data_IF_035787131091
#
_entry.id   IF_035787131091
#
_cell.length_a   1.000
_cell.length_b   1.000
_cell.length_c   1.000
_cell.angle_alpha   90.00
_cell.angle_beta   90.00
_cell.angle_gamma   90.00
#
_symmetry.space_group_name_H-M   'P 1'
#
loop_
_entity.id
_entity.type
_entity.pdbx_description
1 polymer ?
#
# COMPACT_ATOMS: atom_id res chain seq x y z
N UNK A 1 -7.10 22.78 12.38
CA UNK A 1 -7.04 21.33 12.92
C UNK A 1 -5.74 20.77 12.46
N UNK A 2 -5.07 20.44 13.51
CA UNK A 2 -3.44 19.95 13.24
C UNK A 2 -3.79 18.28 12.59
N UNK A 3 -3.53 17.92 11.39
CA UNK A 3 -3.22 17.22 10.77
C UNK A 3 -2.04 16.37 11.43
N UNK A 4 -2.49 14.91 11.94
CA UNK A 4 -1.43 14.23 12.62
C UNK A 4 -0.63 13.57 11.31
N UNK A 5 0.93 13.37 12.01
CA UNK A 5 1.26 12.69 10.72
C UNK A 5 1.14 10.92 11.07
N UNK A 6 1.44 10.34 10.36
CA UNK A 6 0.89 8.68 10.47
C UNK A 6 2.27 7.82 11.04
N UNK A 7 2.46 7.36 12.07
CA UNK A 7 3.43 6.88 12.59
C UNK A 7 3.70 5.32 12.62
N UNK A 8 4.76 4.56 12.12
CA UNK A 8 4.74 3.28 12.70
C UNK A 8 4.81 2.94 14.18
N UNK A 9 5.10 3.20 14.50
CA UNK A 9 5.63 2.92 16.09
C UNK A 9 4.59 4.06 17.36
N UNK A 10 3.69 4.77 17.27
CA UNK A 10 3.26 5.10 17.95
C UNK A 10 2.09 4.17 18.64
N UNK A 11 1.76 2.88 18.54
CA UNK A 11 0.96 2.25 19.15
C UNK A 11 1.54 0.88 19.25
N UNK A 12 0.96 -0.08 20.50
CA UNK A 12 1.55 -1.17 20.64
C UNK A 12 1.20 -2.14 19.57
N UNK A 13 2.31 -2.68 19.23
CA UNK A 13 1.61 -4.44 18.27
C UNK A 13 0.55 -4.71 18.79
N UNK A 14 -0.32 -5.10 17.81
CA UNK A 14 -1.32 -6.78 18.26
C UNK A 14 -0.27 -8.10 17.98
N UNK A 15 -1.01 -8.84 18.89
CA UNK A 15 -0.61 -10.44 18.74
C UNK A 15 -1.28 -11.00 18.08
N UNK A 16 -0.16 -11.43 17.55
CA UNK A 16 -0.55 -12.57 15.90
C UNK A 16 -1.58 -11.83 14.72
N UNK A 17 -1.26 -10.46 14.34
CA UNK A 17 -2.17 -9.75 13.92
C UNK A 17 -0.97 -8.69 12.45
N UNK A 18 -1.91 -8.88 11.47
CA UNK A 18 -1.35 -8.21 10.27
C UNK A 18 -2.33 -6.93 10.61
N UNK A 19 -1.97 -5.39 10.60
CA UNK A 19 -3.14 -4.23 9.96
C UNK A 19 -2.64 -3.96 8.99
N UNK A 20 -3.34 -3.95 7.48
CA UNK A 20 -2.66 -3.22 6.43
C UNK A 20 -4.00 -2.43 6.13
N UNK A 21 -3.25 -0.77 6.06
CA UNK A 21 -4.21 0.08 5.50
C UNK A 21 -4.17 0.08 3.78
N UNK A 22 -5.41 0.73 3.73
CA UNK A 22 -5.71 0.62 1.79
C UNK A 22 -5.71 2.06 1.75
N UNK A 23 -5.21 3.14 1.00
CA UNK A 23 -5.31 4.20 0.89
C UNK A 23 -5.34 4.88 -0.63
N UNK A 24 -6.39 5.33 -1.04
CA UNK A 24 -6.55 6.05 -2.59
C UNK A 24 -8.22 6.63 -2.65
N UNK A 25 -8.10 6.86 -3.57
CA UNK A 25 -9.44 7.87 -4.21
C UNK A 25 -10.87 6.97 -4.20
N UNK A 26 -11.64 7.32 -4.31
CA UNK A 26 -13.52 6.29 -4.11
C UNK A 26 -13.24 5.66 -5.44
N UNK A 27 -13.56 4.45 -5.59
CA UNK A 27 -13.53 3.95 -6.60
C UNK A 27 -12.00 3.23 -7.24
N UNK A 28 -11.45 3.06 -6.33
CA UNK A 28 -10.11 2.29 -6.90
C UNK A 28 -10.05 0.82 -7.05
N UNK A 29 -11.25 0.03 -6.58
CA UNK A 29 -10.94 -1.45 -6.33
C UNK A 29 -10.63 -1.38 -4.06
N UNK A 30 -10.43 -0.80 -3.69
CA UNK A 30 -9.69 -1.35 -2.42
C UNK A 30 -10.76 -2.07 -1.87
N UNK A 31 -11.76 -2.02 -1.91
CA UNK A 31 -12.60 -3.06 -0.95
C UNK A 31 -12.73 -4.22 -1.78
N UNK A 32 -12.41 -4.28 -3.26
CA UNK A 32 -12.19 -5.68 -3.94
C UNK A 32 -11.11 -6.02 -3.24
N UNK A 33 -9.85 -5.68 -3.38
CA UNK A 33 -8.57 -5.79 -2.82
C UNK A 33 -8.57 -6.15 -1.52
N UNK A 34 -8.96 -5.73 -0.55
CA UNK A 34 -9.33 -5.84 0.60
C UNK A 34 -10.04 -7.38 1.01
N UNK A 35 -11.47 -7.48 -0.18
CA UNK A 35 -12.06 -8.95 0.11
C UNK A 35 -10.58 -10.13 -0.62
N UNK A 36 -10.17 -9.94 -1.36
CA UNK A 36 -9.11 -10.65 -1.91
C UNK A 36 -7.90 -10.88 -0.60
N UNK A 37 -7.23 -9.99 -0.11
CA UNK A 37 -6.25 -10.33 1.17
C UNK A 37 -7.45 -10.83 2.51
N UNK A 38 -8.30 -10.78 2.46
CA UNK A 38 -8.84 -11.32 3.88
C UNK A 38 -9.46 -12.64 3.26
N UNK A 39 -9.39 -12.92 2.21
CA UNK A 39 -9.77 -14.71 1.60
C UNK A 39 -8.73 -15.18 1.93
N UNK A 40 -7.20 -15.10 1.94
CA UNK A 40 -6.66 -15.81 1.96
C UNK A 40 -6.13 -16.03 3.36
N UNK A 41 -6.33 -17.86 3.87
CA UNK A 41 -5.58 -18.61 4.54
C UNK A 41 -4.47 -18.35 5.02
N UNK A 42 -3.94 -17.88 6.09
CA UNK A 42 -2.94 -17.49 7.08
C UNK A 42 -2.98 -17.79 8.90
N UNK A 43 -2.38 -18.06 9.34
CA UNK A 43 -1.99 -18.78 11.41
C UNK A 43 -1.94 -17.65 11.90
N UNK A 44 -2.24 -16.28 11.11
CA UNK A 44 -2.26 -14.85 12.21
C UNK A 44 -3.86 -14.51 11.60
N UNK A 45 -4.34 -13.60 12.63
CA UNK A 45 -5.35 -12.32 11.99
C UNK A 45 -5.34 -11.20 11.00
N UNK A 46 -5.57 -11.21 9.89
CA UNK A 46 -5.38 -10.21 9.05
C UNK A 46 -6.50 -9.07 9.39
N UNK A 47 -5.91 -7.74 9.28
CA UNK A 47 -7.45 -7.06 9.42
C UNK A 47 -7.09 -5.12 8.55
N UNK A 48 -7.78 -5.40 7.83
CA UNK A 48 -8.02 -4.02 6.72
C UNK A 48 -8.58 -2.78 7.29
N UNK A 49 -8.01 -1.80 6.70
CA UNK A 49 -8.13 -0.29 7.44
C UNK A 49 -8.37 -0.06 5.52
N UNK A 50 -9.06 0.80 5.18
CA UNK A 50 -9.57 1.57 3.79
C UNK A 50 -9.34 3.53 4.56
N UNK A 51 -9.05 3.95 3.58
CA UNK A 51 -8.78 5.43 3.38
C UNK A 51 -9.24 5.91 2.10
N UNK A 52 -9.90 7.16 2.08
CA UNK A 52 -9.75 7.70 1.02
C UNK A 52 -8.45 8.70 0.73
N UNK A 53 -8.20 9.29 1.15
CA UNK A 53 -7.26 9.84 1.50
C UNK A 53 -6.42 10.27 2.95
N UNK A 54 -5.46 10.36 3.13
CA UNK A 54 -4.54 11.27 4.21
C UNK A 54 -4.49 12.76 4.28
N UNK A 55 -4.34 13.23 5.45
CA UNK A 55 -4.78 12.72 7.11
C UNK A 55 -5.81 11.78 6.97
N UNK A 56 -5.80 10.94 8.37
CA UNK A 56 -6.56 10.25 8.85
C UNK A 56 -7.73 11.10 9.67
N UNK A 57 -8.80 11.13 10.14
CA UNK A 57 -9.85 11.99 10.97
C UNK A 57 -9.11 11.64 12.50
N UNK A 58 -9.37 12.89 13.36
CA UNK A 58 -8.19 12.62 14.42
C UNK A 58 -9.90 11.77 15.62
N UNK A 59 -10.95 11.52 15.10
CA UNK A 59 -11.92 11.10 15.51
C UNK A 59 -11.58 9.73 16.16
N UNK A 60 -10.91 9.00 15.51
CA UNK A 60 -10.74 7.83 16.14
C UNK A 60 -9.68 7.25 16.51
N UNK A 61 -8.80 8.10 16.41
CA UNK A 61 -7.21 8.47 17.06
C UNK A 61 -7.25 7.17 18.04
N UNK A 62 -7.64 7.28 19.01
CA UNK A 62 -7.55 6.51 20.29
C UNK A 62 -7.96 5.07 19.79
N UNK A 63 -8.99 4.56 19.41
CA UNK A 63 -9.09 3.40 19.07
C UNK A 63 -9.11 2.91 17.85
N UNK A 64 -8.19 3.52 16.66
CA UNK A 64 -7.36 3.00 15.44
C UNK A 64 -6.50 1.66 16.21
N UNK A 65 -6.32 0.82 15.80
CA UNK A 65 -5.07 -0.57 15.46
C UNK A 65 -3.86 0.52 15.27
N UNK A 66 -2.65 0.04 15.76
CA UNK A 66 -1.06 0.26 15.16
C UNK A 66 -1.74 -0.27 13.88
N UNK A 67 -1.11 0.56 12.89
CA UNK A 67 -0.95 0.30 11.29
C UNK A 67 0.52 -0.37 11.01
N UNK A 68 0.37 -1.83 10.73
CA UNK A 68 1.97 -2.31 9.87
C UNK A 68 2.42 -1.94 8.81
N UNK A 69 1.00 -2.21 7.93
CA UNK A 69 1.91 -1.46 6.86
C UNK A 69 0.50 -1.02 5.53
N UNK A 70 1.25 -0.23 4.67
CA UNK A 70 0.30 0.68 4.00
C UNK A 70 0.26 0.64 2.55
N UNK A 71 -0.72 0.32 1.80
CA UNK A 71 -0.57 0.01 0.49
C UNK A 71 -1.35 1.44 0.12
N UNK A 72 -0.62 2.21 -0.97
CA UNK A 72 -1.24 3.11 -1.65
C UNK A 72 -1.69 3.00 -3.04
N UNK A 73 -3.07 2.81 -3.54
CA UNK A 73 -3.63 2.42 -4.56
C UNK A 73 -3.60 3.92 -5.71
N UNK A 74 -3.59 3.78 -6.66
CA UNK A 74 -3.44 4.66 -7.80
C UNK A 74 -4.12 3.84 -9.21
N UNK A 75 -5.42 4.36 -9.49
CA UNK A 75 -5.81 4.12 -10.79
C UNK A 75 -5.22 4.87 -11.91
N UNK A 76 -4.83 4.12 -12.34
CA UNK A 76 -4.01 4.67 -13.55
C UNK A 76 -5.00 5.24 -14.51
N UNK A 77 -5.93 5.07 -14.59
CA UNK A 77 -7.30 5.87 -15.77
C UNK A 77 -7.89 7.10 -15.30
N UNK A 78 -7.40 7.25 -13.79
CA UNK A 78 -7.74 8.54 -13.38
C UNK A 78 -6.91 9.49 -12.53
N UNK A 79 -6.52 10.38 -13.13
CA UNK A 79 -5.53 11.38 -12.46
C UNK A 79 -5.77 12.11 -11.37
N UNK A 80 -7.20 12.04 -10.38
CA UNK A 80 -7.44 12.50 -9.36
C UNK A 80 -6.95 11.41 -8.33
N UNK A 81 -6.47 10.38 -9.01
CA UNK A 81 -6.60 9.23 -7.93
C UNK A 81 -5.22 9.03 -7.40
N UNK A 82 -4.36 10.14 -8.80
CA UNK A 82 -2.97 9.72 -8.58
C UNK A 82 -3.04 10.91 -8.07
N UNK A 83 -3.26 12.55 -8.03
CA UNK A 83 -3.02 13.50 -6.94
C UNK A 83 -3.45 13.15 -5.47
N UNK A 84 -4.49 12.29 -5.32
CA UNK A 84 -4.87 11.69 -3.84
C UNK A 84 -3.88 10.93 -3.31
N UNK A 85 -3.32 10.23 -3.68
CA UNK A 85 -1.94 9.45 -3.44
C UNK A 85 -0.76 10.52 -3.26
N UNK A 86 -0.25 11.14 -4.20
CA UNK A 86 0.56 12.29 -3.75
C UNK A 86 0.26 13.33 -2.49
N UNK A 87 -0.94 13.63 -2.35
CA UNK A 87 -1.13 14.80 -0.86
C UNK A 87 -0.96 13.70 0.04
N UNK A 88 -1.79 12.35 0.05
CA UNK A 88 -1.67 11.52 1.23
C UNK A 88 -0.61 11.25 1.79
N UNK A 89 0.45 11.01 0.73
CA UNK A 89 2.15 10.72 1.33
C UNK A 89 2.97 11.58 2.28
N UNK A 90 2.10 12.64 1.95
CA UNK A 90 2.97 14.19 2.50
C UNK A 90 2.27 14.20 3.85
N UNK A 91 1.56 13.33 4.79
CA UNK A 91 0.98 13.02 5.49
C UNK A 91 1.61 11.58 6.23
N UNK A 92 2.69 10.85 6.19
CA UNK A 92 3.28 10.09 6.05
C UNK A 92 4.51 9.76 6.64
N UNK A 93 4.89 9.69 7.62
CA UNK A 93 5.83 9.45 8.39
C UNK A 93 7.45 8.40 7.44
N UNK A 94 8.14 9.27 6.91
CA UNK A 94 9.44 8.56 6.52
C UNK A 94 9.37 7.57 6.46
N UNK A 95 9.60 6.61 7.68
CA UNK A 95 10.04 4.91 8.33
C UNK A 95 8.81 4.01 7.99
N UNK A 96 7.91 4.75 7.16
CA UNK A 96 6.95 3.39 6.42
C UNK A 96 7.49 3.14 5.11
N UNK A 97 8.30 4.16 4.51
CA UNK A 97 8.75 3.94 3.11
C UNK A 97 9.67 2.85 3.12
N UNK A 98 10.50 2.59 4.43
CA UNK A 98 11.60 1.86 5.08
C UNK A 98 11.06 0.29 4.74
N UNK A 99 10.57 -0.43 4.01
CA UNK A 99 9.39 -1.60 3.47
C UNK A 99 8.31 -2.07 4.53
N UNK A 100 8.00 -0.80 5.10
CA UNK A 100 6.57 -0.73 5.56
C UNK A 100 5.37 -0.29 4.75
N UNK A 101 5.60 0.35 3.20
CA UNK A 101 4.39 0.16 2.29
C UNK A 101 5.15 0.26 0.74
N UNK A 102 4.15 0.13 0.28
CA UNK A 102 3.78 0.18 -1.48
C UNK A 102 2.99 0.58 -2.15
N UNK A 103 3.04 0.64 -3.40
CA UNK A 103 2.30 1.44 -4.85
C UNK A 103 1.72 0.25 -4.72
N UNK A 104 0.72 0.51 -6.15
CA UNK A 104 -0.15 -0.01 -6.35
C UNK A 104 -0.95 0.40 -7.48
N UNK A 105 -0.49 -0.08 -8.55
CA UNK A 105 -0.80 0.82 -9.82
C UNK A 105 -1.93 0.12 -10.67
N UNK A 106 -3.45 -0.07 -11.03
CA UNK A 106 -4.45 -0.74 -11.36
C UNK A 106 -4.66 0.00 -12.89
N UNK A 107 -5.90 -0.98 -13.14
CA UNK A 107 -5.85 -0.87 -14.90
C UNK A 107 -5.00 -0.53 -15.57
N UNK A 108 -3.56 -1.05 -15.75
CA UNK A 108 -2.56 -1.37 -16.77
C UNK A 108 -2.87 -1.96 -18.01
N UNK A 109 -3.94 -2.82 -18.11
CA UNK A 109 -4.45 -3.29 -18.92
C UNK A 109 -5.00 -2.99 -19.92
N UNK A 110 -5.52 -1.54 -19.48
CA UNK A 110 -6.43 -0.55 -20.58
C UNK A 110 -5.43 0.90 -21.26
N UNK A 111 -4.35 0.63 -21.83
CA UNK A 111 -3.44 1.62 -22.09
C UNK A 111 -4.48 3.08 -23.28
N UNK A 112 -5.44 2.31 -23.43
CA UNK A 112 -6.46 3.62 -24.45
C UNK A 112 -6.92 4.31 -23.74
N UNK A 113 -7.20 3.75 -21.83
CA UNK A 113 -8.11 5.53 -20.83
C UNK A 113 -7.17 5.12 -20.26
N UNK A 114 -5.89 5.02 -20.25
CA UNK A 114 -4.89 5.51 -19.39
C UNK A 114 -4.97 7.06 -19.69
N UNK A 115 -4.78 8.02 -17.78
CA UNK A 115 -5.05 8.98 -17.57
C UNK A 115 -3.26 9.44 -16.97
N UNK A 116 -2.87 8.65 -16.65
CA UNK A 116 -1.40 8.74 -16.10
C UNK A 116 -0.34 8.08 -16.65
N UNK A 117 0.45 8.16 -17.07
CA UNK A 117 1.94 7.56 -17.45
C UNK A 117 2.41 6.80 -16.44
N UNK A 118 2.85 5.64 -16.57
CA UNK A 118 3.49 4.79 -16.01
C UNK A 118 5.24 4.52 -15.50
N UNK A 119 5.59 5.55 -16.40
CA UNK A 119 6.95 6.45 -15.67
C UNK A 119 6.95 7.36 -15.18
N UNK A 120 5.82 8.37 -14.84
CA UNK A 120 5.35 9.52 -13.60
C UNK A 120 5.33 8.47 -12.26
N UNK A 121 4.10 7.34 -12.33
CA UNK A 121 4.22 6.44 -11.16
C UNK A 121 5.40 5.70 -10.97
N UNK A 122 6.30 5.14 -11.62
CA UNK A 122 7.41 4.16 -11.60
C UNK A 122 8.35 5.83 -10.63
N UNK A 123 8.67 6.88 -11.50
CA UNK A 123 9.97 7.88 -10.75
C UNK A 123 9.05 8.48 -9.38
N UNK A 124 8.06 8.16 -9.10
CA UNK A 124 7.21 8.79 -8.07
C UNK A 124 7.34 7.95 -6.97
N UNK A 125 6.75 6.32 -7.69
CA UNK A 125 7.95 5.49 -6.28
C UNK A 125 9.11 5.21 -5.90
N UNK A 126 10.16 5.55 -6.89
CA UNK A 126 11.64 5.62 -6.53
C UNK A 126 11.86 6.73 -5.82
N UNK A 127 11.12 8.04 -5.83
CA UNK A 127 11.66 8.60 -5.20
C UNK A 127 10.91 8.70 -3.85
N UNK A 128 9.91 7.32 -3.61
CA UNK A 128 10.09 7.32 -2.08
C UNK A 128 10.95 6.22 -1.31
N UNK A 129 11.37 5.43 -2.33
CA UNK A 129 12.05 4.59 -2.14
C UNK A 129 11.56 2.89 -1.63
N UNK A 130 9.81 3.64 -2.19
CA UNK A 130 8.82 1.59 -1.83
C UNK A 130 8.50 1.63 -3.58
N UNK A 131 8.35 0.17 -2.82
CA UNK A 131 8.05 -0.87 -4.27
C UNK A 131 6.20 -0.42 -5.16
N UNK A 132 6.43 -0.77 -6.45
CA UNK A 132 5.45 -0.79 -7.07
C UNK A 132 4.42 -2.27 -7.66
N UNK A 133 3.34 -2.40 -7.02
CA UNK A 133 3.12 -3.91 -7.59
C UNK A 133 1.54 -2.81 -8.34
N UNK A 134 1.78 -3.58 -10.00
CA UNK A 134 1.01 -3.42 -11.41
C UNK A 134 0.14 -4.53 -11.09
N UNK A 135 -0.79 -4.35 -10.95
CA UNK A 135 -2.19 -5.21 -11.30
C UNK A 135 -3.51 -5.11 -11.75
N UNK A 136 -4.45 -5.77 -12.05
CA UNK A 136 -5.95 -5.54 -12.63
C UNK A 136 -6.52 -6.65 -11.56
N UNK A 137 -7.89 -6.18 -11.55
CA UNK A 137 -9.27 -6.93 -10.47
C UNK A 137 -10.32 -6.88 -11.55
N UNK A 138 -9.75 -7.48 -12.40
CA UNK A 138 -10.66 -8.40 -13.65
C UNK A 138 -11.39 -9.65 -13.81
N UNK A 139 -10.42 -10.41 -12.87
CA UNK A 139 -10.25 -11.69 -12.23
C UNK A 139 -10.07 -11.95 -11.03
N UNK A 140 -10.77 -13.18 -9.93
CA UNK A 140 -10.69 -13.69 -9.03
C UNK A 140 -9.21 -13.66 -9.24
N UNK A 141 -8.30 -14.49 -10.63
CA UNK A 141 -7.21 -14.77 -9.90
C UNK A 141 -6.14 -14.03 -9.93
N UNK A 142 -6.34 -12.39 -10.58
CA UNK A 142 -5.25 -11.44 -10.49
C UNK A 142 -5.39 -10.97 -9.29
N UNK A 143 -6.99 -10.33 -8.41
CA UNK A 143 -7.28 -10.15 -7.18
C UNK A 143 -6.59 -10.80 -6.28
N UNK A 144 -6.39 -12.03 -6.18
CA UNK A 144 -5.78 -13.25 -5.06
C UNK A 144 -4.53 -12.72 -5.26
N UNK A 145 -4.09 -12.85 -6.53
CA UNK A 145 -2.67 -12.66 -7.07
C UNK A 145 -1.95 -11.62 -6.22
N UNK A 146 -2.62 -10.45 -6.73
CA UNK A 146 -2.29 -9.04 -6.21
C UNK A 146 -2.15 -9.20 -4.56
N UNK A 147 -3.45 -9.62 -3.64
CA UNK A 147 -3.73 -9.82 -2.60
C UNK A 147 -2.49 -10.37 -1.81
N UNK A 148 -2.25 -11.64 -2.29
CA UNK A 148 -0.60 -12.65 -1.56
C UNK A 148 0.42 -11.44 -1.80
N UNK A 149 0.53 -10.81 -2.86
CA UNK A 149 1.76 -10.09 -3.18
C UNK A 149 1.73 -8.86 -1.50
N UNK A 150 0.27 -8.05 -1.50
CA UNK A 150 0.65 -7.16 -0.29
C UNK A 150 0.67 -7.87 0.62
N UNK A 151 0.11 -9.19 1.14
CA UNK A 151 0.18 -9.61 2.47
C UNK A 151 1.44 -10.10 2.66
N UNK A 152 2.04 -10.34 1.89
CA UNK A 152 3.88 -11.04 1.81
C UNK A 152 4.38 -10.45 2.46
N UNK A 153 4.40 -8.75 2.15
CA UNK A 153 5.40 -7.88 2.26
C UNK A 153 4.94 -7.14 3.51
N UNK A 154 3.25 -7.23 3.99
CA UNK A 154 2.65 -6.67 5.08
C UNK A 154 2.80 -7.89 6.60
N UNK A 155 3.01 -8.92 6.06
CA UNK A 155 3.17 -9.92 6.89
C UNK A 155 4.65 -9.80 7.69
N UNK A 156 6.17 -9.29 6.72
CA UNK A 156 7.29 -9.31 7.15
C UNK A 156 6.78 -7.67 8.19
N UNK A 157 6.26 -6.37 7.64
CA UNK A 157 6.29 -5.16 7.92
C UNK A 157 5.53 -5.88 9.70
N UNK A 158 4.98 -6.38 9.88
CA UNK A 158 4.25 -6.89 10.96
C UNK A 158 5.13 -7.68 12.18
N UNK A 159 6.07 -8.46 11.81
CA UNK A 159 7.83 -9.00 12.29
C UNK A 159 6.71 -10.01 12.76
N UNK A 160 5.68 -11.11 11.65
CA UNK A 160 5.05 -12.34 11.49
C UNK A 160 6.15 -13.80 10.76
N UNK A 161 6.91 -13.25 10.03
CA UNK A 161 7.97 -13.61 9.63
C UNK A 161 9.43 -13.67 10.30
N UNK A 162 9.97 -15.05 10.57
CA UNK A 162 11.07 -15.26 11.26
C UNK A 162 12.27 -14.39 10.37
N UNK A 163 13.53 -14.00 10.97
CA UNK A 163 14.74 -13.73 10.80
C UNK A 163 14.68 -13.21 9.23
N UNK A 164 13.43 -12.23 8.88
CA UNK A 164 13.68 -11.28 7.88
C UNK A 164 13.21 -10.20 8.25
N UNK A 165 13.28 -8.85 8.23
CA UNK A 165 12.99 -7.73 8.44
C UNK A 165 12.15 -6.88 7.09
N UNK A 166 11.77 -5.64 7.84
CA UNK A 166 10.73 -4.84 6.41
C UNK A 166 12.37 -3.98 5.61
N UNK A 167 13.36 -3.89 6.22
CA UNK A 167 14.50 -3.40 5.68
C UNK A 167 15.71 -4.20 4.89
N UNK A 168 15.63 -5.53 5.32
CA UNK A 168 16.08 -6.62 4.43
C UNK A 168 15.68 -6.48 2.82
N UNK A 169 14.03 -6.81 3.40
CA UNK A 169 13.48 -7.03 1.84
C UNK A 169 14.05 -5.76 1.23
N UNK A 170 13.57 -4.46 2.07
CA UNK A 170 13.83 -2.79 1.19
C UNK A 170 15.15 -3.04 0.50
N UNK A 171 16.57 -3.66 0.98
CA UNK A 171 17.84 -3.70 0.90
C UNK A 171 17.81 -4.64 -0.81
N UNK A 172 17.28 -5.59 -1.12
CA UNK A 172 17.07 -6.25 -2.16
C UNK A 172 16.11 -5.44 -3.08
N UNK A 173 15.60 -4.40 -3.35
CA UNK A 173 15.07 -4.12 -4.13
C UNK A 173 15.86 -3.54 -5.16
N UNK A 174 15.97 -3.99 -6.41
CA UNK A 174 16.12 -3.35 -7.69
C UNK A 174 15.21 -2.13 -7.99
N UNK A 175 16.15 -0.95 -7.84
CA UNK A 175 15.33 0.10 -8.36
C UNK A 175 14.99 0.15 -9.95
N UNK A 176 13.42 0.36 -10.82
CA UNK A 176 13.36 -0.02 -12.28
C UNK A 176 13.91 1.11 -12.74
N UNK A 177 15.64 0.18 -12.86
CA UNK A 177 16.72 1.48 -14.00
C UNK A 177 15.90 1.11 -15.16
N UNK A 178 15.25 2.66 -15.65
CA UNK A 178 15.29 2.58 -17.26
C UNK A 178 16.52 3.02 -17.90
N UNK A 179 17.70 2.31 -17.54
CA UNK A 179 18.54 2.38 -18.24
C UNK A 179 19.48 1.03 -18.68
N UNK A 180 18.58 0.73 -20.03
CA UNK A 180 18.61 -0.81 -20.68
C UNK A 180 17.64 -0.67 -22.00
N UNK A 181 17.96 0.12 -22.71
CA UNK A 181 17.53 0.00 -23.97
C UNK A 181 18.15 1.46 -24.74
#
# INVERSE_FOLDING_TARGET
MTATVLKPHNKLPQYNTVTVLLVGAEGTGKHELAKGIISIDEPFSVQIRTATCLPLSTEDEESRPRIDFICFIVDLTNRESMRVVEESVKHVDLRYFLGRSCFVALKVKCPEKRGVGLELVSEFCDHYGAPILYGALETDQEQITLAKQILNMAKVSAGLVNNISPLLIDSTRRPYDTQLL
#
